data_IF_556586238875
#
_entry.id   IF_556586238875
#
_cell.length_a   1.000
_cell.length_b   1.000
_cell.length_c   1.000
_cell.angle_alpha   90.00
_cell.angle_beta   90.00
_cell.angle_gamma   90.00
#
_symmetry.space_group_name_H-M   'P 1'
#
loop_
_entity.id
_entity.type
_entity.pdbx_description
1 polymer ?
#
# COMPACT_ATOMS: atom_id res chain seq x y z
N UNK A 1 10.24 -23.65 -4.23
CA UNK A 1 8.92 -22.54 -4.25
C UNK A 1 9.34 -21.10 -3.56
N UNK A 2 9.66 -19.93 -4.16
CA UNK A 2 10.54 -19.17 -3.00
C UNK A 2 8.64 -18.59 -1.67
N UNK A 3 8.93 -18.74 -0.96
CA UNK A 3 7.81 -17.86 -0.13
C UNK A 3 7.25 -17.09 0.06
N UNK A 4 5.92 -16.79 -0.41
CA UNK A 4 5.11 -15.68 -0.93
C UNK A 4 4.71 -14.94 0.31
N UNK A 5 4.83 -15.68 1.49
CA UNK A 5 5.34 -14.24 2.49
C UNK A 5 7.00 -14.44 3.10
N UNK A 6 7.18 -13.21 2.37
CA UNK A 6 8.81 -12.59 2.52
C UNK A 6 8.88 -11.16 2.45
N UNK A 7 9.72 -10.68 2.95
CA UNK A 7 10.38 -9.15 2.53
C UNK A 7 10.62 -9.24 1.49
N UNK A 8 10.52 -9.92 0.77
CA UNK A 8 11.04 -9.74 -0.94
C UNK A 8 9.39 -9.27 -1.57
N UNK A 9 8.61 -9.74 -0.88
CA UNK A 9 6.97 -9.28 -1.35
C UNK A 9 6.08 -8.98 -0.86
N UNK A 10 6.55 -8.20 0.51
CA UNK A 10 5.96 -7.19 1.46
C UNK A 10 5.14 -6.49 0.78
N UNK A 11 5.53 -5.47 -0.34
CA UNK A 11 4.73 -4.33 -0.70
C UNK A 11 3.50 -4.90 -1.07
N UNK A 12 3.27 -6.11 -1.91
CA UNK A 12 2.19 -6.99 -2.61
C UNK A 12 1.56 -7.59 -1.60
N UNK A 13 2.15 -8.03 -0.52
CA UNK A 13 1.00 -8.44 1.16
C UNK A 13 -0.11 -7.49 1.27
N UNK A 14 0.85 -6.18 1.43
CA UNK A 14 -0.01 -4.83 1.72
C UNK A 14 -1.05 -4.54 0.47
N UNK A 15 -0.47 -4.87 -0.10
CA UNK A 15 -1.32 -4.15 -1.76
C UNK A 15 -2.27 -5.02 -1.77
N UNK A 16 -2.41 -6.73 -1.39
CA UNK A 16 -3.57 -8.10 -1.49
C UNK A 16 -4.51 -7.41 -0.09
N UNK A 17 -3.91 -6.98 0.77
CA UNK A 17 -4.68 -6.79 1.49
C UNK A 17 -5.56 -5.26 1.98
N UNK A 18 -5.21 -4.23 1.11
CA UNK A 18 -5.67 -3.22 0.76
C UNK A 18 -6.93 -3.37 -0.60
N UNK A 19 -6.36 -4.00 -1.38
CA UNK A 19 -7.54 -4.62 -2.38
C UNK A 19 -8.71 -5.59 -1.76
N UNK A 20 -8.22 -6.28 -0.85
CA UNK A 20 -9.15 -6.98 -0.20
C UNK A 20 -10.27 -6.19 0.94
N UNK A 21 -9.23 -5.09 1.20
CA UNK A 21 -10.19 -4.54 2.49
C UNK A 21 -11.06 -3.37 0.80
N UNK A 22 -10.59 -3.48 -0.03
CA UNK A 22 -11.42 -2.33 -0.83
C UNK A 22 -12.66 -2.99 -1.24
N UNK A 23 -12.69 -4.26 -1.46
CA UNK A 23 -13.21 -5.61 -2.04
C UNK A 23 -14.54 -5.55 -0.87
N UNK A 24 -14.06 -5.94 -0.26
CA UNK A 24 -15.36 -5.81 1.14
C UNK A 24 -15.87 -4.40 1.01
N UNK A 25 -15.31 -3.33 1.22
CA UNK A 25 -15.81 -1.87 1.05
C UNK A 25 -16.76 -2.09 0.11
N UNK A 26 -16.46 -2.45 -1.16
CA UNK A 26 -17.51 -2.44 -2.00
C UNK A 26 -18.96 -3.38 -2.09
N UNK A 27 -18.44 -4.28 -0.98
CA UNK A 27 -19.51 -5.45 -0.87
C UNK A 27 -20.47 -4.29 -0.05
N UNK A 28 -19.92 -3.64 1.11
CA UNK A 28 -20.42 -3.09 2.13
C UNK A 28 -21.57 -1.60 1.58
N UNK A 29 -20.91 -1.02 0.38
CA UNK A 29 -21.12 0.05 -0.14
C UNK A 29 -22.48 -0.24 -0.67
N UNK A 30 -22.24 -1.46 -1.73
CA UNK A 30 -23.47 -1.88 -2.40
C UNK A 30 -24.95 -2.35 -1.17
N UNK A 31 -24.95 -3.49 -0.24
CA UNK A 31 -25.23 -3.85 0.26
C UNK A 31 -26.48 -2.96 1.27
N UNK A 32 -25.13 -2.28 1.95
CA UNK A 32 -26.01 -1.26 3.24
C UNK A 32 -26.28 -0.02 2.64
N UNK A 33 -25.31 0.83 1.68
CA UNK A 33 -25.43 2.22 1.41
C UNK A 33 -26.55 2.24 0.21
N UNK A 34 -26.64 1.11 -0.74
CA UNK A 34 -27.22 1.22 -1.93
C UNK A 34 -26.64 2.36 -2.84
N UNK A 35 -25.84 2.60 -2.91
CA UNK A 35 -24.80 4.03 -3.70
C UNK A 35 -24.17 2.36 -4.51
N UNK A 36 -24.17 3.43 -6.25
CA UNK A 36 -23.60 3.30 -7.32
C UNK A 36 -22.56 3.59 -7.86
N UNK A 37 -22.04 4.71 -7.51
CA UNK A 37 -21.16 5.35 -7.98
C UNK A 37 -19.45 5.67 -7.00
N UNK A 38 -19.68 5.41 -6.10
CA UNK A 38 -19.02 5.40 -4.57
C UNK A 38 -18.13 3.92 -5.03
N UNK A 39 -19.07 3.00 -4.64
CA UNK A 39 -18.19 1.81 -4.94
C UNK A 39 -17.47 1.05 -5.94
N UNK A 40 -17.70 2.20 -7.73
CA UNK A 40 -17.18 1.86 -8.55
C UNK A 40 -15.80 2.19 -8.56
N UNK A 41 -15.26 3.49 -7.76
CA UNK A 41 -14.04 4.26 -7.28
C UNK A 41 -13.39 3.05 -6.51
N UNK A 42 -14.32 2.57 -5.70
CA UNK A 42 -13.95 1.79 -4.43
C UNK A 42 -13.08 0.24 -5.45
N UNK A 43 -14.10 -0.34 -6.30
CA UNK A 43 -13.40 -1.69 -7.36
C UNK A 43 -12.59 -1.11 -7.87
N UNK A 44 -12.59 0.22 -8.76
CA UNK A 44 -11.26 0.69 -9.61
C UNK A 44 -9.78 0.11 -8.71
N UNK A 45 -9.75 0.78 -7.47
CA UNK A 45 -8.61 0.82 -6.14
C UNK A 45 -8.51 -0.83 -5.97
N UNK A 46 -9.23 -2.23 -5.71
CA UNK A 46 -9.33 -3.16 -5.74
C UNK A 46 -8.65 -3.91 -6.88
N UNK A 47 -9.33 -3.76 -8.29
CA UNK A 47 -8.93 -3.96 -9.39
C UNK A 47 -7.17 -3.56 -9.52
N UNK A 48 -7.15 -2.39 -8.94
CA UNK A 48 -5.69 -1.84 -9.15
C UNK A 48 -4.33 -2.41 -8.61
N UNK A 49 -4.71 -2.43 -7.27
CA UNK A 49 -3.76 -3.07 -6.05
C UNK A 49 -3.94 -4.66 -6.34
N UNK A 50 -4.76 -5.26 -6.79
CA UNK A 50 -4.79 -6.83 -6.70
C UNK A 50 -3.82 -7.00 -7.81
N UNK A 51 -3.97 -6.59 -9.55
CA UNK A 51 -3.17 -6.97 -10.04
C UNK A 51 -1.77 -6.46 -9.96
N UNK A 52 -1.43 -5.05 -9.39
CA UNK A 52 -0.22 -4.95 -8.87
C UNK A 52 0.53 -6.02 -8.13
N UNK A 53 -0.32 -6.42 -7.31
CA UNK A 53 0.19 -7.22 -6.12
C UNK A 53 0.59 -8.40 -7.03
N UNK A 54 -0.39 -8.90 -7.92
CA UNK A 54 -0.36 -10.26 -9.02
C UNK A 54 0.90 -10.14 -9.65
N UNK A 55 1.03 -9.00 -10.31
CA UNK A 55 2.10 -9.13 -11.09
C UNK A 55 3.32 -9.09 -10.24
N UNK A 56 3.78 -8.23 -8.88
CA UNK A 56 4.80 -8.35 -8.61
C UNK A 56 5.07 -10.00 -7.81
N UNK A 57 4.12 -10.30 -7.27
CA UNK A 57 4.51 -11.78 -6.87
C UNK A 57 4.53 -12.70 -8.13
N UNK A 58 4.65 -12.68 -9.44
CA UNK A 58 4.89 -13.42 -10.90
C UNK A 58 6.75 -12.11 -10.69
N UNK A 59 6.96 -12.02 -9.93
CA UNK A 59 8.65 -11.18 -10.30
C UNK A 59 8.58 -9.86 -11.33
N UNK A 60 7.29 -9.14 -11.72
CA UNK A 60 7.51 -8.02 -12.81
C UNK A 60 7.99 -6.83 -12.13
N UNK A 61 9.11 -6.44 -12.50
CA UNK A 61 10.03 -5.95 -11.70
C UNK A 61 9.48 -4.40 -12.18
N UNK A 62 8.55 -3.63 -13.28
CA UNK A 62 7.55 -2.61 -13.26
C UNK A 62 6.35 -2.61 -11.69
N UNK A 63 6.01 -3.52 -11.97
CA UNK A 63 4.98 -3.83 -11.07
C UNK A 63 5.59 -3.31 -9.89
N UNK A 64 7.00 -4.04 -8.81
CA UNK A 64 7.19 -3.45 -8.10
C UNK A 64 8.06 -2.18 -8.09
N UNK A 65 8.58 -1.54 -9.19
CA UNK A 65 8.46 -0.20 -9.02
C UNK A 65 6.91 0.54 -8.54
N UNK A 66 6.09 0.32 -9.49
CA UNK A 66 5.36 1.22 -9.18
C UNK A 66 4.35 0.95 -8.06
N UNK A 67 4.54 -0.34 -7.35
CA UNK A 67 4.56 -0.07 -5.48
C UNK A 67 5.47 0.43 -4.94
N UNK A 68 6.52 0.09 -5.11
CA UNK A 68 7.16 1.03 -4.07
C UNK A 68 7.16 2.27 -4.23
N UNK A 69 6.93 2.69 -5.45
CA UNK A 69 6.06 4.46 -5.63
C UNK A 69 5.27 4.90 -4.83
N UNK A 70 4.21 3.75 -5.32
CA UNK A 70 2.82 4.28 -4.36
C UNK A 70 3.38 4.38 -3.03
N UNK A 71 4.20 3.43 -2.35
CA UNK A 71 4.36 3.50 -0.51
C UNK A 71 5.10 4.51 -0.21
N UNK A 72 6.37 4.42 -1.21
CA UNK A 72 7.20 5.85 -1.09
C UNK A 72 6.14 7.19 -0.84
N UNK A 73 5.43 7.32 -2.03
CA UNK A 73 4.64 8.69 -1.58
C UNK A 73 3.96 8.34 -0.44
N UNK A 74 3.18 7.53 -0.53
CA UNK A 74 2.29 7.54 0.79
C UNK A 74 2.98 7.60 2.13
N UNK A 75 4.11 7.07 2.56
CA UNK A 75 4.90 7.26 3.52
C UNK A 75 5.64 8.46 3.66
N UNK A 76 5.85 9.41 2.75
CA UNK A 76 5.92 10.82 2.86
C UNK A 76 5.10 11.77 2.82
N UNK A 77 3.79 11.41 2.78
CA UNK A 77 2.44 12.32 2.98
C UNK A 77 2.03 11.48 4.60
N UNK A 78 2.63 10.99 4.94
CA UNK A 78 2.12 10.41 6.55
C UNK A 78 2.72 11.02 7.48
N UNK A 79 4.65 11.23 6.71
CA UNK A 79 4.99 12.47 6.91
C UNK A 79 5.19 13.55 7.46
N UNK A 80 4.46 13.97 6.27
CA UNK A 80 3.49 15.40 6.61
C UNK A 80 2.43 15.81 7.03
N UNK A 81 1.47 14.93 6.90
CA UNK A 81 0.42 14.87 7.81
C UNK A 81 1.13 14.72 9.30
N UNK A 82 1.86 14.10 9.68
CA UNK A 82 2.15 14.04 11.10
C UNK A 82 2.28 15.89 11.86
N UNK A 83 2.26 16.62 10.99
CA UNK A 83 2.69 17.77 11.40
C UNK A 83 2.00 18.95 10.86
N UNK A 84 1.34 18.87 9.79
CA UNK A 84 0.78 19.64 9.26
C UNK A 84 -1.45 19.32 8.76
N UNK A 85 -1.20 18.39 9.29
CA UNK A 85 -2.85 17.31 9.02
C UNK A 85 -3.52 17.72 9.80
N UNK A 86 -4.94 18.58 9.70
CA UNK A 86 -5.86 19.13 10.78
C UNK A 86 -7.13 18.29 10.62
N UNK A 87 -7.68 17.77 9.50
CA UNK A 87 -8.64 16.86 9.82
C UNK A 87 -7.94 15.52 10.42
N UNK A 88 -7.10 14.98 10.22
CA UNK A 88 -6.66 13.67 10.67
C UNK A 88 -6.52 13.55 11.77
N UNK A 89 -6.11 14.53 12.59
CA UNK A 89 -5.64 15.17 14.16
C UNK A 89 -7.26 15.24 14.74
N UNK A 90 -7.80 15.76 14.27
CA UNK A 90 -9.84 16.06 14.39
C UNK A 90 -10.16 14.37 14.53
N UNK A 91 -10.19 13.66 13.40
CA UNK A 91 -10.86 12.25 13.47
C UNK A 91 -10.32 11.39 14.75
N UNK A 92 -8.34 11.36 14.78
CA UNK A 92 -7.96 10.26 15.42
C UNK A 92 -7.43 10.72 16.92
N UNK A 93 -7.72 11.84 17.56
CA UNK A 93 -7.60 13.15 18.59
C UNK A 93 -5.79 12.21 19.23
N UNK A 94 -6.42 11.71 20.20
CA UNK A 94 -4.90 11.49 20.85
C UNK A 94 -4.02 10.11 20.15
N UNK A 95 -5.03 9.12 19.62
CA UNK A 95 -4.57 8.91 19.44
C UNK A 95 -3.64 8.52 17.34
N UNK A 96 -3.77 9.70 16.86
CA UNK A 96 -3.09 10.35 15.88
C UNK A 96 -1.75 10.21 15.82
N UNK A 97 -0.96 10.44 16.49
CA UNK A 97 0.64 10.59 16.92
C UNK A 97 1.15 8.73 16.49
N UNK A 98 -0.03 7.74 17.39
CA UNK A 98 0.38 6.51 17.42
C UNK A 98 0.27 6.07 16.17
N UNK A 99 -1.07 6.41 15.39
CA UNK A 99 -1.44 6.06 14.08
C UNK A 99 -0.43 5.96 13.02
N UNK A 100 -0.35 7.76 13.09
CA UNK A 100 0.28 8.18 11.91
C UNK A 100 1.70 8.11 12.09
N UNK A 101 2.56 7.91 13.10
CA UNK A 101 3.78 7.55 13.37
C UNK A 101 4.06 6.24 13.45
N UNK A 102 3.32 5.14 13.77
CA UNK A 102 3.35 3.95 13.72
C UNK A 102 3.20 3.30 12.33
N UNK A 103 2.12 4.11 11.19
CA UNK A 103 1.92 3.76 10.29
C UNK A 103 3.41 3.94 8.90
N UNK A 104 3.69 4.77 9.73
CA UNK A 104 5.47 5.55 8.95
C UNK A 104 6.21 4.91 8.90
N UNK A 105 6.33 4.39 10.40
CA UNK A 105 7.89 3.47 10.95
C UNK A 105 7.37 2.27 10.08
N UNK A 106 6.47 1.47 9.88
CA UNK A 106 5.83 0.49 9.32
C UNK A 106 6.49 0.82 7.58
N UNK A 107 5.94 1.25 7.57
CA UNK A 107 5.95 1.68 5.80
C UNK A 107 7.45 1.71 5.35
N UNK A 108 7.96 2.71 6.65
CA UNK A 108 9.61 2.82 5.56
C UNK A 108 10.52 1.73 6.07
N UNK A 109 9.57 0.91 7.35
CA UNK A 109 10.33 -0.16 7.81
C UNK A 109 10.62 -1.69 6.45
N UNK A 110 9.68 -1.33 5.59
CA UNK A 110 9.18 -1.77 4.25
C UNK A 110 10.12 -1.93 3.26
N UNK A 111 9.92 -0.36 2.76
CA UNK A 111 10.25 -0.05 1.73
C UNK A 111 12.44 -0.46 1.60
N UNK A 112 12.62 0.22 2.45
CA UNK A 112 14.45 -0.44 2.48
C UNK A 112 14.69 -1.77 2.25
N UNK A 113 14.43 -2.59 2.46
CA UNK A 113 14.77 -4.43 2.40
C UNK A 113 14.03 -4.24 1.28
N UNK A 114 12.67 -3.36 0.49
CA UNK A 114 11.98 -3.86 -0.49
C UNK A 114 12.61 -3.67 -1.67
N UNK A 115 13.23 -2.27 -1.46
CA UNK A 115 13.73 -1.83 -2.82
C UNK A 115 15.42 -2.65 -2.55
N UNK A 116 16.21 -2.91 -1.69
CA UNK A 116 17.43 -3.45 -1.60
C UNK A 116 17.25 -5.17 -2.44
N UNK A 117 16.26 -5.85 -1.78
CA UNK A 117 15.98 -7.37 -2.02
C UNK A 117 15.48 -7.35 -3.58
N UNK A 118 14.73 -6.27 -3.99
CA UNK A 118 14.42 -6.85 -5.65
C UNK A 118 15.14 -6.01 -6.53
N UNK A 119 16.13 -5.51 -5.76
CA UNK A 119 17.35 -4.78 -6.86
C UNK A 119 16.48 -3.99 -7.58
N UNK A 120 15.82 -3.18 -6.99
CA UNK A 120 14.88 -2.14 -7.88
C UNK A 120 15.89 -0.74 -8.79
N UNK A 121 16.56 -0.46 -7.97
CA UNK A 121 17.59 0.64 -8.24
C UNK A 121 19.09 0.08 -8.73
N UNK A 122 19.66 -0.95 -8.72
CA UNK A 122 20.67 -1.73 -8.76
C UNK A 122 20.80 -1.40 -10.68
N UNK A 123 22.23 -0.94 -10.45
CA UNK A 123 22.98 -0.89 -12.34
C UNK A 123 22.66 -2.38 -12.67
N UNK A 124 22.52 -2.62 -14.22
CA UNK A 124 22.67 -3.80 -14.93
C UNK A 124 24.08 -4.02 -14.98
N UNK A 125 23.67 -5.34 -14.19
CA UNK A 125 25.30 -5.75 -14.21
C UNK A 125 26.10 -5.93 -12.54
N UNK A 126 25.65 -5.06 -12.00
CA UNK A 126 26.13 -5.31 -10.24
C UNK A 126 25.45 -6.64 -9.34
N UNK A 127 26.71 -7.53 -9.40
CA UNK A 127 26.48 -8.30 -8.66
C UNK A 127 26.17 -8.27 -6.97
#
# INVERSE_FOLDING_TARGET
MKPRISLDNALEIVASVVALAAILGVLQTFIIGKHYVIPTMILFLAVTFGNLARFGFRGALWAKHVLFWIFCMLAVHAFFALFWAAKPREIFGAAFPWLYGGFLLVITALLIPYAKRNRLFSAPGSN
#
